data_IF_771183628420
#
_entry.id   IF_771183628420
#
_cell.length_a   1.000
_cell.length_b   1.000
_cell.length_c   1.000
_cell.angle_alpha   90.00
_cell.angle_beta   90.00
_cell.angle_gamma   90.00
#
_symmetry.space_group_name_H-M   'P 1'
#
loop_
_entity.id
_entity.type
_entity.pdbx_description
1 polymer ?
#
# COMPACT_ATOMS: atom_id res chain seq x y z
N UNK A 1 7.44 23.08 4.99
CA UNK A 1 8.06 22.67 4.78
C UNK A 1 8.50 23.96 3.66
N UNK A 2 10.03 24.47 3.11
CA UNK A 2 10.13 25.48 2.26
C UNK A 2 9.42 25.69 1.23
N UNK A 3 9.82 26.53 0.41
CA UNK A 3 9.54 26.71 -0.95
C UNK A 3 10.38 25.95 -1.95
N UNK A 4 11.81 25.93 -1.08
CA UNK A 4 13.38 25.19 -2.23
C UNK A 4 12.55 23.59 -1.80
N UNK A 5 11.83 23.56 -1.12
CA UNK A 5 11.65 21.32 -1.16
C UNK A 5 10.79 22.07 -2.40
N UNK A 6 9.21 22.13 -2.13
CA UNK A 6 8.28 22.24 -2.77
C UNK A 6 8.83 22.08 -4.68
N UNK A 7 9.73 22.86 -4.81
CA UNK A 7 10.19 23.34 -6.21
C UNK A 7 11.49 22.30 -6.57
N UNK A 8 11.85 21.57 -5.86
CA UNK A 8 12.96 20.45 -5.96
C UNK A 8 11.94 19.06 -5.95
N UNK A 9 10.56 18.69 -5.35
CA UNK A 9 10.26 17.92 -5.66
C UNK A 9 8.89 18.13 -6.65
N UNK A 10 8.67 19.16 -7.10
CA UNK A 10 8.42 19.30 -8.45
C UNK A 10 9.28 18.93 -9.79
N UNK A 11 10.21 19.64 -9.52
CA UNK A 11 11.63 19.51 -10.42
C UNK A 11 11.64 17.94 -10.87
N UNK A 12 12.09 17.04 -9.43
CA UNK A 12 12.24 15.87 -9.45
C UNK A 12 10.86 15.02 -9.89
N UNK A 13 9.86 15.16 -9.77
CA UNK A 13 8.41 14.64 -10.20
C UNK A 13 8.54 14.97 -11.40
N UNK A 14 8.75 16.05 -12.53
CA UNK A 14 8.53 16.50 -13.70
C UNK A 14 10.02 15.64 -14.43
N UNK A 15 10.95 15.56 -14.16
CA UNK A 15 11.91 14.62 -14.28
C UNK A 15 11.76 13.22 -14.76
N UNK A 16 10.64 12.29 -13.46
CA UNK A 16 11.23 11.80 -13.39
C UNK A 16 9.67 11.20 -14.31
N UNK A 17 8.90 11.88 -14.44
CA UNK A 17 8.08 11.49 -15.69
C UNK A 17 8.29 11.49 -17.08
N UNK A 18 9.09 12.78 -17.22
CA UNK A 18 10.09 12.43 -18.74
C UNK A 18 10.73 11.45 -18.85
N UNK A 19 11.35 10.91 -17.94
CA UNK A 19 12.33 9.48 -18.02
C UNK A 19 11.49 8.45 -18.14
N UNK A 20 9.99 8.49 -17.27
CA UNK A 20 8.93 7.43 -17.40
C UNK A 20 8.60 7.27 -19.27
N UNK A 21 8.52 8.20 -19.48
CA UNK A 21 8.23 8.50 -21.33
C UNK A 21 9.15 7.95 -21.88
N UNK A 22 10.52 8.47 -22.33
CA UNK A 22 11.29 8.29 -22.68
C UNK A 22 10.96 6.24 -22.85
N UNK A 23 11.72 5.72 -21.83
CA UNK A 23 11.76 4.48 -20.94
C UNK A 23 10.51 3.67 -22.01
N UNK A 24 9.50 4.01 -21.80
CA UNK A 24 7.82 3.42 -22.13
C UNK A 24 8.19 3.64 -23.58
N UNK A 25 8.23 4.66 -24.70
CA UNK A 25 8.55 4.75 -25.69
C UNK A 25 9.90 3.41 -26.19
N UNK A 26 11.09 3.25 -25.59
CA UNK A 26 11.88 2.60 -25.98
C UNK A 26 11.59 1.43 -25.86
N UNK A 27 10.75 1.09 -24.81
CA UNK A 27 10.58 -0.13 -24.41
C UNK A 27 9.50 -1.00 -25.53
N UNK A 28 9.26 -0.01 -26.55
CA UNK A 28 7.96 -1.04 -27.06
C UNK A 28 8.47 -0.58 -29.01
N UNK A 29 10.23 0.01 -29.01
CA UNK A 29 10.96 0.31 -30.47
C UNK A 29 10.70 1.84 -30.84
N UNK A 30 10.06 2.64 -30.17
CA UNK A 30 10.01 3.92 -30.68
C UNK A 30 10.76 4.86 -30.40
N UNK A 31 10.91 6.23 -30.95
CA UNK A 31 12.37 7.22 -30.32
C UNK A 31 11.72 7.29 -28.73
N UNK A 32 12.61 8.40 -27.90
CA UNK A 32 12.62 8.92 -26.74
C UNK A 32 11.91 9.56 -26.65
N UNK A 33 11.43 10.62 -27.88
CA UNK A 33 10.45 11.82 -27.75
C UNK A 33 9.12 11.25 -28.64
N UNK A 34 8.84 10.29 -29.40
CA UNK A 34 7.84 9.74 -30.03
C UNK A 34 6.90 8.80 -28.99
N UNK A 35 5.87 9.80 -28.76
CA UNK A 35 4.62 8.62 -27.78
C UNK A 35 3.68 8.60 -28.60
N UNK A 36 4.15 8.33 -29.96
CA UNK A 36 2.96 8.04 -30.98
C UNK A 36 2.23 7.27 -30.16
N UNK A 37 2.84 5.49 -30.30
CA UNK A 37 2.54 4.37 -29.62
C UNK A 37 1.29 4.78 -28.51
N UNK A 38 2.38 5.18 -27.08
CA UNK A 38 0.91 5.20 -25.96
C UNK A 38 -0.17 6.16 -26.16
N UNK A 39 -0.37 7.23 -27.17
CA UNK A 39 -1.51 8.09 -27.64
C UNK A 39 -2.42 7.42 -28.46
N UNK A 40 -1.85 6.30 -29.25
CA UNK A 40 -2.73 5.41 -30.29
C UNK A 40 -3.77 4.62 -29.31
N UNK A 41 -2.41 4.07 -28.50
CA UNK A 41 -3.27 3.16 -27.70
C UNK A 41 -4.33 3.98 -26.43
N UNK A 42 -4.36 4.90 -25.90
CA UNK A 42 -4.88 5.85 -25.00
C UNK A 42 -6.00 6.14 -25.47
N UNK A 43 -5.77 6.48 -26.98
CA UNK A 43 -7.05 7.04 -27.73
C UNK A 43 -6.75 9.04 -27.41
N UNK A 44 -5.34 8.97 -26.96
CA UNK A 44 -5.19 10.76 -26.29
C UNK A 44 -4.68 11.72 -27.32
N UNK A 45 -4.89 12.37 -27.23
CA UNK A 45 -5.27 13.13 -29.03
C UNK A 45 -3.86 14.00 -28.82
N UNK A 46 -2.56 13.82 -29.68
CA UNK A 46 -1.34 14.43 -29.36
C UNK A 46 -1.34 15.95 -30.10
N UNK A 47 -2.52 16.87 -29.98
CA UNK A 47 -2.39 18.18 -30.07
C UNK A 47 -1.95 18.92 -28.82
N UNK A 48 -1.16 18.31 -27.84
CA UNK A 48 -0.92 19.12 -26.89
C UNK A 48 0.83 18.64 -26.93
N UNK A 49 1.37 19.78 -27.77
CA UNK A 49 2.43 19.44 -27.99
C UNK A 49 3.51 19.42 -26.95
N UNK A 50 4.08 19.86 -25.62
CA UNK A 50 4.34 20.09 -24.73
C UNK A 50 4.15 18.91 -23.50
N UNK A 51 2.63 18.24 -23.39
CA UNK A 51 2.52 17.23 -22.73
C UNK A 51 2.68 15.29 -23.72
N UNK A 52 2.76 15.54 -24.90
CA UNK A 52 3.64 14.33 -25.55
C UNK A 52 4.70 13.74 -24.51
N UNK A 53 5.59 15.03 -24.36
CA UNK A 53 6.34 14.19 -23.45
C UNK A 53 6.44 13.54 -22.29
N UNK A 54 4.99 13.47 -22.08
CA UNK A 54 4.87 12.87 -20.45
C UNK A 54 3.26 11.74 -20.61
N UNK A 55 3.18 11.87 -22.15
CA UNK A 55 2.11 10.64 -22.29
C UNK A 55 1.80 9.54 -21.38
N UNK A 56 2.76 9.06 -21.43
CA UNK A 56 2.81 7.43 -20.55
C UNK A 56 2.88 7.86 -19.06
N UNK A 57 3.01 8.87 -18.58
CA UNK A 57 2.78 9.17 -17.19
C UNK A 57 1.58 9.37 -16.73
N UNK A 58 0.99 10.45 -18.17
CA UNK A 58 -0.68 11.52 -17.83
C UNK A 58 -1.59 9.97 -18.19
N UNK A 59 -0.79 8.71 -18.94
CA UNK A 59 -2.13 7.51 -19.58
C UNK A 59 -1.77 7.24 -18.25
N UNK A 60 -1.24 6.66 -17.80
CA UNK A 60 -0.67 5.71 -16.14
C UNK A 60 -1.93 6.20 -15.19
N UNK A 61 -1.95 7.47 -14.67
CA UNK A 61 -2.72 8.38 -13.86
C UNK A 61 -3.79 8.78 -14.04
N UNK A 62 -4.28 8.74 -15.28
CA UNK A 62 -5.55 8.69 -15.70
C UNK A 62 -6.14 7.17 -15.74
N UNK A 63 -5.70 6.47 -16.08
CA UNK A 63 -6.33 5.19 -16.74
C UNK A 63 -6.81 4.01 -15.22
N UNK A 64 -6.31 4.75 -14.27
CA UNK A 64 -7.10 3.68 -12.84
C UNK A 64 -8.38 4.57 -12.74
N UNK A 65 -8.41 5.92 -12.67
CA UNK A 65 -9.69 6.45 -12.20
C UNK A 65 -10.63 6.62 -13.88
N UNK A 66 -10.06 6.54 -14.72
CA UNK A 66 -10.67 5.81 -15.98
C UNK A 66 -11.44 4.70 -15.94
N UNK A 67 -10.58 3.77 -15.42
CA UNK A 67 -11.38 2.67 -15.20
C UNK A 67 -12.29 2.46 -14.61
N UNK A 68 -12.16 2.35 -13.65
CA UNK A 68 -13.25 3.16 -12.30
C UNK A 68 -14.47 4.05 -12.67
N UNK A 69 -14.62 4.95 -13.20
CA UNK A 69 -15.16 5.95 -14.42
C UNK A 69 -16.28 4.98 -14.59
N UNK A 70 -15.81 3.94 -15.34
CA UNK A 70 -16.23 3.03 -16.73
C UNK A 70 -16.74 2.22 -16.09
N UNK A 71 -16.44 1.63 -15.20
CA UNK A 71 -17.13 0.18 -14.01
C UNK A 71 -17.93 0.92 -13.41
N UNK A 72 -18.43 2.27 -12.75
CA UNK A 72 -19.20 2.99 -12.36
C UNK A 72 -20.54 3.58 -13.70
N UNK A 73 -20.07 3.84 -14.44
CA UNK A 73 -21.13 4.30 -15.44
C UNK A 73 -21.71 3.50 -16.41
N UNK A 74 -20.99 1.96 -16.70
CA UNK A 74 -20.69 0.86 -17.61
C UNK A 74 -21.39 -0.39 -17.36
N UNK A 75 -20.26 -0.80 -16.12
CA UNK A 75 -20.21 -1.87 -15.34
C UNK A 75 -21.31 -2.13 -14.61
N UNK A 76 -22.35 -3.28 -15.12
CA UNK A 76 -23.24 -4.66 -14.62
C UNK A 76 -22.20 -4.18 -12.98
N UNK A 77 -22.86 -4.01 -11.91
CA UNK A 77 -22.69 -4.77 -10.93
C UNK A 77 -22.97 -6.09 -10.67
N UNK A 78 -22.15 -7.73 -9.94
CA UNK A 78 -22.30 -8.73 -10.71
C UNK A 78 -23.42 -9.06 -8.89
N UNK A 79 -23.64 -8.02 -7.91
CA UNK A 79 -23.41 -8.16 -6.71
C UNK A 79 -23.54 -9.26 -6.11
N UNK A 80 -21.95 -10.38 -6.11
CA UNK A 80 -21.73 -11.15 -5.78
C UNK A 80 -20.82 -11.24 -3.82
N UNK A 81 -21.81 -11.33 -3.23
CA UNK A 81 -21.08 -11.34 -1.69
C UNK A 81 -19.87 -12.32 -1.65
N UNK A 82 -19.55 -13.47 -2.53
CA UNK A 82 -18.32 -14.29 -2.63
C UNK A 82 -17.08 -13.77 -3.01
N UNK A 83 -17.52 -12.76 -4.39
CA UNK A 83 -16.33 -11.83 -4.95
C UNK A 83 -16.15 -10.65 -4.04
N UNK A 84 -17.29 -10.13 -3.19
CA UNK A 84 -16.70 -8.96 -2.39
C UNK A 84 -16.20 -8.90 -0.92
N UNK A 85 -16.60 -10.33 -0.46
CA UNK A 85 -15.41 -11.01 0.93
C UNK A 85 -14.08 -10.62 0.13
N UNK A 86 -13.82 -11.98 -0.93
CA UNK A 86 -12.87 -12.51 -1.68
C UNK A 86 -11.79 -11.30 -2.03
N UNK A 87 -12.12 -9.81 -1.91
CA UNK A 87 -11.07 -8.50 -2.73
C UNK A 87 -11.15 -8.00 -1.50
N UNK A 88 -11.48 -8.30 0.21
CA UNK A 88 -11.88 -7.25 1.46
C UNK A 88 -10.64 -8.77 1.65
N UNK A 89 -10.18 -9.49 1.30
CA UNK A 89 -8.92 -10.42 2.14
C UNK A 89 -7.64 -10.10 1.51
N UNK A 90 -6.99 -10.62 2.16
CA UNK A 90 -5.47 -10.42 1.45
C UNK A 90 -5.45 -11.41 0.41
N UNK A 91 -4.66 -11.54 -0.65
CA UNK A 91 -5.06 -12.26 -1.61
C UNK A 91 -4.57 -13.50 -1.88
N UNK A 92 -3.71 -14.14 -1.07
CA UNK A 92 -3.35 -15.26 -0.68
C UNK A 92 -4.33 -15.99 0.24
N UNK A 93 -5.33 -15.38 0.83
CA UNK A 93 -6.51 -15.63 1.44
C UNK A 93 -7.54 -16.01 0.69
N UNK A 94 -7.82 -14.65 -0.18
CA UNK A 94 -9.08 -15.11 -1.02
C UNK A 94 -8.97 -15.99 -2.05
N UNK A 95 -7.60 -16.37 -2.60
CA UNK A 95 -7.32 -17.34 -3.60
C UNK A 95 -7.84 -18.93 -2.72
N UNK A 96 -7.50 -19.21 -1.81
CA UNK A 96 -7.87 -20.61 -0.88
C UNK A 96 -9.35 -20.36 -0.26
N UNK A 97 -9.78 -19.53 -0.21
CA UNK A 97 -11.40 -19.63 0.62
C UNK A 97 -12.59 -19.41 -0.88
N UNK A 98 -12.15 -18.70 -2.38
CA UNK A 98 -12.83 -18.50 -2.74
C UNK A 98 -11.94 -18.70 -4.20
N UNK A 99 -11.85 -19.84 -4.74
CA UNK A 99 -10.73 -20.55 -5.57
C UNK A 99 -11.58 -20.05 -7.13
N UNK A 100 -12.84 -20.10 -7.06
CA UNK A 100 -13.82 -19.11 -8.26
C UNK A 100 -13.66 -17.91 -8.19
N UNK A 101 -13.02 -16.83 -7.78
CA UNK A 101 -12.87 -15.69 -7.42
C UNK A 101 -12.43 -15.26 -8.46
N UNK A 102 -13.43 -14.26 -9.95
CA UNK A 102 -12.86 -13.69 -10.77
C UNK A 102 -12.10 -12.30 -10.47
N UNK A 103 -10.65 -12.06 -10.78
CA UNK A 103 -10.31 -10.50 -10.53
C UNK A 103 -9.81 -9.96 -11.78
N UNK A 104 -10.84 -10.57 -12.67
CA UNK A 104 -10.72 -9.47 -14.20
C UNK A 104 -11.80 -8.23 -13.83
N UNK A 105 -11.73 -6.94 -14.44
CA UNK A 105 -11.95 -5.92 -14.11
C UNK A 105 -12.94 -5.63 -15.67
N UNK A 106 -13.36 -4.87 -15.86
CA UNK A 106 -13.95 -4.45 -16.86
C UNK A 106 -13.17 -2.86 -17.10
N UNK A 107 -12.82 -3.07 -18.35
CA UNK A 107 -11.19 -1.97 -18.56
C UNK A 107 -12.04 -1.40 -20.03
N UNK A 108 -12.00 -0.13 -19.95
CA UNK A 108 -12.44 0.88 -20.92
C UNK A 108 -11.20 0.81 -22.00
N UNK A 109 -10.04 0.38 -21.97
CA UNK A 109 -9.04 0.11 -22.74
C UNK A 109 -8.56 -1.18 -22.41
N UNK A 110 -8.51 -2.28 -23.01
CA UNK A 110 -8.14 -3.57 -22.82
C UNK A 110 -6.81 -3.53 -22.60
N UNK A 111 -5.32 -2.85 -23.06
CA UNK A 111 -4.28 -2.81 -23.13
C UNK A 111 -3.99 -2.08 -21.86
N UNK A 112 -5.12 -0.83 -21.08
CA UNK A 112 -4.58 -0.48 -19.87
C UNK A 112 -5.36 -1.33 -19.05
N UNK A 113 -4.59 -2.19 -18.23
CA UNK A 113 -5.25 -3.12 -17.27
C UNK A 113 -5.15 -2.51 -15.77
N UNK A 114 -4.68 -1.35 -15.34
CA UNK A 114 -4.34 -1.03 -14.41
C UNK A 114 -5.76 -0.37 -13.48
N UNK A 115 -6.00 -0.45 -12.61
CA UNK A 115 -7.35 -0.04 -12.21
C UNK A 115 -6.81 0.13 -10.35
N UNK A 116 -7.78 1.25 -9.87
CA UNK A 116 -7.93 1.66 -8.59
C UNK A 116 -8.21 0.26 -7.73
N UNK A 117 -8.00 0.56 -6.20
CA UNK A 117 -8.33 -0.64 -5.13
C UNK A 117 -10.36 -0.41 -5.12
N UNK A 118 -10.77 0.41 -5.26
CA UNK A 118 -12.23 0.92 -5.80
C UNK A 118 -12.86 -0.16 -6.76
N UNK A 119 -12.19 -0.73 -7.97
CA UNK A 119 -12.76 -1.15 -9.27
C UNK A 119 -13.66 -2.81 -9.24
N UNK A 120 -12.66 -3.27 -8.20
CA UNK A 120 -13.34 -4.18 -7.93
C UNK A 120 -14.08 -4.32 -6.77
N UNK A 121 -14.16 -3.17 -5.84
CA UNK A 121 -15.51 -2.95 -4.74
C UNK A 121 -16.71 -2.72 -5.32
N UNK A 122 -16.42 -1.79 -6.25
CA UNK A 122 -18.05 -1.33 -7.35
C UNK A 122 -18.25 -2.49 -8.05
N UNK A 123 -17.44 -3.62 -8.49
CA UNK A 123 -17.92 -4.92 -9.61
C UNK A 123 -18.49 -5.65 -8.40
N UNK A 124 -18.22 -5.74 -7.57
CA UNK A 124 -19.01 -6.64 -6.74
C UNK A 124 -20.05 -6.21 -5.67
N UNK A 125 -20.23 -5.72 -5.36
CA UNK A 125 -21.13 -4.89 -4.37
C UNK A 125 -21.55 -3.27 -4.42
N UNK A 126 -21.67 -2.78 -5.66
CA UNK A 126 -21.53 -1.51 -6.22
C UNK A 126 -21.21 -0.44 -5.23
N UNK A 127 -22.09 0.69 -4.75
CA UNK A 127 -21.97 1.58 -3.88
C UNK A 127 -21.21 1.01 -2.08
N UNK A 128 -22.35 0.05 -2.07
CA UNK A 128 -22.01 -0.97 -0.73
C UNK A 128 -20.13 -1.45 -0.75
N UNK A 129 -20.19 -1.59 -2.00
CA UNK A 129 -18.88 -2.85 -1.98
C UNK A 129 -17.79 -1.29 -1.61
N UNK A 130 -17.70 0.05 -2.30
CA UNK A 130 -16.95 1.17 -2.40
C UNK A 130 -16.94 1.64 -0.74
N UNK A 131 -18.19 1.36 -0.09
CA UNK A 131 -18.03 2.10 1.86
C UNK A 131 -17.24 0.97 2.34
N UNK A 132 -17.22 -0.15 2.04
CA UNK A 132 -16.64 -1.62 2.84
C UNK A 132 -15.80 -1.26 2.39
N UNK A 133 -14.98 -0.95 1.56
CA UNK A 133 -13.35 -1.42 0.83
C UNK A 133 -12.80 0.19 1.48
N UNK A 134 -13.49 1.52 1.68
CA UNK A 134 -13.03 2.28 2.31
C UNK A 134 -12.92 2.59 3.63
N UNK A 135 -14.01 1.54 4.54
CA UNK A 135 -14.32 1.79 5.71
C UNK A 135 -12.81 0.41 6.33
N UNK A 136 -12.12 -0.75 5.79
CA UNK A 136 -11.04 -1.29 5.36
C UNK A 136 -9.94 -0.69 4.90
N UNK A 137 -9.80 0.08 4.23
CA UNK A 137 -8.84 1.15 4.10
C UNK A 137 -8.52 2.32 5.35
N UNK A 138 -9.65 2.90 5.57
CA UNK A 138 -9.36 3.56 6.57
C UNK A 138 -8.95 2.83 8.27
N UNK A 139 -9.44 1.79 8.05
CA UNK A 139 -9.24 0.64 9.74
C UNK A 139 -7.67 0.79 9.15
N UNK A 140 -6.97 0.69 8.22
CA UNK A 140 -5.52 0.22 8.40
C UNK A 140 -4.82 1.61 8.61
N UNK A 141 -5.25 2.77 8.54
CA UNK A 141 -4.70 3.90 8.94
C UNK A 141 -4.60 4.37 9.97
N UNK A 142 -5.69 4.16 10.79
CA UNK A 142 -6.10 4.26 11.62
C UNK A 142 -5.76 2.73 13.02
N UNK A 143 -5.28 1.68 12.99
CA UNK A 143 -5.32 0.54 13.80
C UNK A 143 -4.16 0.84 13.84
N UNK A 144 -3.27 0.47 12.49
CA UNK A 144 -1.59 0.28 12.27
C UNK A 144 -0.79 1.40 13.33
N UNK A 145 -1.21 2.46 13.12
CA UNK A 145 -0.33 3.85 13.84
C UNK A 145 -0.59 3.60 15.56
N UNK A 146 -1.70 3.49 15.67
CA UNK A 146 -2.60 3.09 16.94
C UNK A 146 -1.61 2.04 17.98
N UNK A 147 -1.59 0.49 17.52
CA UNK A 147 -0.71 -0.32 17.52
C UNK A 147 0.74 0.21 18.14
N UNK A 148 1.58 0.53 17.37
CA UNK A 148 2.89 1.07 17.22
C UNK A 148 3.08 2.09 17.86
N UNK A 149 2.69 2.95 18.54
CA UNK A 149 2.50 4.48 18.84
C UNK A 149 3.54 4.73 20.34
N UNK A 150 3.49 3.20 20.80
CA UNK A 150 4.68 3.40 21.57
C UNK A 150 6.21 3.25 21.12
N UNK A 151 6.63 2.96 19.95
CA UNK A 151 7.55 3.04 19.70
C UNK A 151 8.09 3.30 18.20
N UNK A 152 9.01 4.39 18.31
CA UNK A 152 8.98 5.62 17.66
C UNK A 152 9.23 5.00 16.03
N UNK A 153 10.06 3.77 16.20
CA UNK A 153 11.35 3.15 15.08
C UNK A 153 9.58 1.95 14.04
N UNK A 154 9.10 1.54 14.83
CA UNK A 154 7.92 0.88 14.46
C UNK A 154 6.55 1.40 14.13
N UNK A 155 6.94 2.75 14.83
CA UNK A 155 5.56 3.45 14.32
C UNK A 155 6.10 4.82 12.94
N UNK A 156 7.22 4.78 12.73
CA UNK A 156 7.71 5.23 11.66
C UNK A 156 7.47 4.46 9.88
N UNK A 157 7.84 3.19 10.45
CA UNK A 157 8.21 2.18 9.33
C UNK A 157 6.64 2.00 9.15
N UNK A 158 5.85 2.12 10.11
CA UNK A 158 4.46 1.74 9.95
C UNK A 158 3.77 3.27 9.06
N UNK A 159 3.91 4.05 9.21
CA UNK A 159 3.62 5.51 8.57
C UNK A 159 4.59 5.71 7.00
N UNK A 160 5.32 5.10 6.69
CA UNK A 160 6.15 4.80 5.59
C UNK A 160 5.57 4.06 4.60
N UNK A 161 5.29 2.82 5.68
CA UNK A 161 4.21 1.57 4.61
C UNK A 161 3.02 2.28 4.60
N UNK A 162 2.25 2.59 5.44
CA UNK A 162 0.96 3.37 4.67
C UNK A 162 0.80 4.83 3.52
N UNK A 163 2.16 5.39 3.54
CA UNK A 163 1.91 6.65 2.50
C UNK A 163 2.51 5.64 1.45
N UNK A 164 3.48 4.25 1.38
CA UNK A 164 3.10 3.05 0.24
C UNK A 164 1.89 2.79 -0.59
N UNK A 165 0.97 2.20 0.39
CA UNK A 165 -0.14 1.31 0.12
C UNK A 165 -0.80 2.50 -0.35
N UNK A 166 -0.92 3.84 0.55
CA UNK A 166 -2.02 4.86 -0.01
C UNK A 166 -1.92 5.37 -1.61
N UNK A 167 -0.34 5.59 -1.75
CA UNK A 167 0.27 6.10 -3.42
C UNK A 167 -0.21 4.67 -4.28
N UNK A 168 -0.04 3.56 -3.90
CA UNK A 168 -0.13 2.67 -4.64
C UNK A 168 -1.53 1.99 -5.05
N UNK A 169 -2.47 2.18 -3.83
CA UNK A 169 -3.67 1.87 -3.52
C UNK A 169 -4.72 2.71 -5.19
N UNK A 170 -3.79 3.47 -5.53
CA UNK A 170 -4.31 4.20 -7.05
C UNK A 170 -4.23 3.17 -7.97
N UNK A 171 -3.87 2.29 -8.09
CA UNK A 171 -3.02 1.21 -9.55
C UNK A 171 -3.67 0.63 -8.98
N UNK A 172 -3.71 -0.34 -7.68
CA UNK A 172 -4.56 -1.83 -7.51
C UNK A 172 -4.85 -1.96 -5.97
N UNK A 173 -5.60 -3.17 -5.50
CA UNK A 173 -6.02 -3.25 -4.04
C UNK A 173 -4.45 -3.38 -3.45
N UNK A 174 -3.93 -2.32 -2.92
CA UNK A 174 -2.53 -2.69 -2.22
C UNK A 174 -2.42 -3.05 -0.19
N UNK A 175 -3.90 -2.74 0.01
CA UNK A 175 -4.54 -3.48 1.35
C UNK A 175 -4.33 -4.90 1.36
N UNK A 176 -4.55 -5.46 0.33
CA UNK A 176 -5.09 -6.76 0.00
C UNK A 176 -3.82 -7.58 -0.58
N UNK A 177 -3.35 -6.79 -1.64
CA UNK A 177 -2.18 -7.72 -2.37
C UNK A 177 -1.07 -8.11 -1.04
N UNK A 178 -0.64 -9.05 -1.14
CA UNK A 178 0.27 -10.00 -0.30
C UNK A 178 1.70 -9.19 -0.07
N UNK A 179 2.01 -9.17 -1.09
CA UNK A 179 3.95 -8.35 -0.66
C UNK A 179 3.51 -6.86 -0.23
N UNK A 180 2.40 -6.55 -0.14
CA UNK A 180 2.77 -4.94 1.01
C UNK A 180 1.77 -5.35 2.41
N UNK A 181 0.83 -6.02 2.17
CA UNK A 181 -0.16 -6.55 3.52
C UNK A 181 0.62 -7.30 4.69
N UNK A 182 1.73 -8.22 4.08
CA UNK A 182 2.58 -9.48 4.99
C UNK A 182 3.39 -8.17 5.26
N UNK A 183 4.17 -7.00 4.74
CA UNK A 183 4.94 -6.23 5.54
C UNK A 183 4.30 -6.06 6.70
N UNK A 184 3.07 -5.07 6.29
CA UNK A 184 2.71 -4.61 7.64
C UNK A 184 2.92 -5.71 8.96
N UNK A 185 2.19 -7.02 8.26
CA UNK A 185 2.15 -8.08 9.43
C UNK A 185 3.32 -8.04 10.13
N UNK A 186 4.24 -8.87 9.21
CA UNK A 186 5.68 -8.94 9.84
C UNK A 186 6.59 -7.70 10.77
N UNK A 187 5.93 -6.49 10.81
CA UNK A 187 6.28 -5.15 11.24
C UNK A 187 5.67 -5.24 12.59
N UNK A 188 4.08 -6.03 12.49
CA UNK A 188 4.12 -5.37 13.72
C UNK A 188 4.07 -6.88 14.83
N UNK A 189 4.24 -8.26 13.64
CA UNK A 189 4.53 -9.35 14.93
C UNK A 189 5.99 -8.98 15.55
N UNK A 190 7.07 -8.54 14.92
CA UNK A 190 8.11 -7.58 15.53
C UNK A 190 8.11 -6.50 16.56
N UNK A 191 7.08 -6.19 16.36
CA UNK A 191 6.98 -5.01 17.30
C UNK A 191 6.63 -5.95 18.62
N UNK A 192 5.36 -6.43 18.45
CA UNK A 192 5.28 -7.75 19.88
C UNK A 192 6.44 -8.64 19.97
N UNK A 193 7.80 -9.05 19.54
CA UNK A 193 8.72 -9.45 19.33
C UNK A 193 9.50 -8.54 20.80
N UNK A 194 9.32 -7.60 19.60
CA UNK A 194 10.52 -6.92 20.30
C UNK A 194 10.01 -6.30 21.95
N UNK A 195 8.85 -5.52 22.15
CA UNK A 195 8.53 -5.04 23.19
C UNK A 195 8.04 -6.70 24.31
N UNK A 196 8.08 -7.61 23.99
CA UNK A 196 8.43 -9.00 25.11
C UNK A 196 9.85 -9.00 25.58
N UNK A 197 11.00 -9.16 24.71
CA UNK A 197 12.37 -8.52 24.82
C UNK A 197 12.59 -7.64 26.15
N UNK A 198 12.02 -6.59 25.75
CA UNK A 198 12.12 -5.13 26.44
C UNK A 198 11.30 -5.38 27.46
N UNK A 199 10.37 -6.46 28.20
CA UNK A 199 9.69 -5.90 29.51
C UNK A 199 10.50 -7.42 30.12
N UNK A 200 11.08 -8.77 29.04
CA UNK A 200 11.41 -9.81 30.41
C UNK A 200 13.10 -9.09 30.84
N UNK A 201 14.22 -7.95 30.28
CA UNK A 201 15.38 -7.74 30.77
C UNK A 201 14.95 -6.75 32.21
N UNK A 202 14.14 -6.14 32.51
CA UNK A 202 14.08 -5.33 33.55
C UNK A 202 13.35 -6.30 34.87
N UNK A 203 12.77 -7.49 34.47
CA UNK A 203 12.52 -8.03 35.58
C UNK A 203 13.48 -9.07 36.15
N UNK A 204 14.14 -9.61 34.79
CA UNK A 204 15.77 -10.44 35.21
C UNK A 204 16.86 -9.45 36.06
N UNK A 205 16.90 -8.19 35.88
CA UNK A 205 17.76 -7.33 36.21
C UNK A 205 17.16 -6.98 38.09
N UNK A 206 15.92 -6.42 38.03
CA UNK A 206 15.02 -6.86 39.27
C UNK A 206 15.34 -8.29 39.89
N UNK A 207 15.14 -9.07 39.57
CA UNK A 207 15.22 -10.22 40.70
C UNK A 207 16.86 -10.30 41.06
N UNK A 208 17.68 -10.34 40.36
CA UNK A 208 19.03 -9.93 40.38
C UNK A 208 19.38 -9.00 41.97
N UNK A 209 18.69 -7.86 41.40
CA UNK A 209 18.96 -7.02 42.67
C UNK A 209 17.98 -7.27 43.98
N UNK A 210 16.79 -7.74 43.71
CA UNK A 210 16.16 -8.25 44.88
C UNK A 210 17.29 -9.60 45.72
N UNK A 211 17.64 -10.27 45.02
CA UNK A 211 18.62 -11.42 45.89
C UNK A 211 19.67 -11.14 46.32
N UNK A 212 20.44 -9.82 45.61
CA UNK A 212 21.63 -9.25 46.30
C UNK A 212 21.24 -8.38 48.01
N UNK A 213 19.88 -8.15 48.11
CA UNK A 213 19.37 -7.11 49.02
C UNK A 213 18.84 -8.00 50.53
N UNK A 214 18.93 -9.29 50.11
CA UNK A 214 18.59 -10.37 50.97
C UNK A 214 19.59 -10.54 51.87
N UNK A 215 19.33 -9.77 53.53
CA UNK A 215 20.32 -10.09 54.11
C UNK A 215 20.82 -10.88 54.07
N UNK A 216 22.49 -11.60 54.38
CA UNK A 216 23.18 -12.71 54.36
C UNK A 216 22.75 -12.55 55.81
N UNK A 217 22.46 -13.58 56.48
CA UNK A 217 22.55 -14.50 57.94
C UNK A 217 23.87 -14.47 58.05
N UNK A 218 24.21 -13.36 58.87
CA UNK A 218 25.41 -13.20 60.13
C UNK A 218 25.66 -14.83 60.22
N UNK A 219 25.85 -15.03 59.33
CA UNK A 219 26.51 -16.46 60.21
C UNK A 219 27.67 -16.23 61.81
N UNK A 220 26.66 -16.62 62.59
CA UNK A 220 27.00 -16.05 64.10
C UNK A 220 28.69 -16.27 64.37
N UNK A 221 29.27 -15.41 64.11
CA UNK A 221 31.16 -15.76 65.07
C UNK A 221 30.80 -15.73 66.31
N UNK A 222 30.12 -16.73 66.89
CA UNK A 222 30.13 -16.93 68.23
C UNK A 222 31.20 -18.10 69.06
N UNK A 223 32.60 -17.86 67.98
CA UNK A 223 33.99 -19.13 68.57
C UNK A 223 35.21 -18.75 67.99
N UNK A 224 35.70 -17.35 68.65
CA UNK A 224 36.87 -17.10 69.28
C UNK A 224 37.00 -16.62 70.24
#
# INVERSE_FOLDING_TARGET
MSIQTILLILFVGMFGLLFFNITGNMRHGYGPFDSSYICEIAKFNPNYMFLSNFSWGIVYIETPLGNLIYNYVHGLTEMDPKGLFAMLLPDFFSKRIFPDYNSTLYLYIPNLTVSSMWAGAFKYGGIVGLILAYIEYASFFFIMPAITRKSKIFSIGIFGSLAAISLLSFFQNMVTYSGFSFFIVFLILYYFYKRKEEVSLPIEAMSVLCEETTPRKIEDFSSL
#
